data_IF_196785455347
#
_entry.id   IF_196785455347
#
_cell.length_a   1.000
_cell.length_b   1.000
_cell.length_c   1.000
_cell.angle_alpha   90.00
_cell.angle_beta   90.00
_cell.angle_gamma   90.00
#
_symmetry.space_group_name_H-M   'P 1'
#
loop_
_entity.id
_entity.type
_entity.pdbx_description
1 polymer ?
#
# COMPACT_ATOMS: atom_id res chain seq x y z
N UNK A 1 -20.65 12.96 18.61
CA UNK A 1 -19.27 12.56 18.26
C UNK A 1 -18.88 12.30 18.80
N UNK A 2 -18.13 11.15 18.23
CA UNK A 2 -16.57 10.02 19.50
C UNK A 2 -15.65 11.02 19.34
N UNK A 3 -15.18 11.06 20.25
CA UNK A 3 -13.79 12.02 20.53
C UNK A 3 -12.26 10.76 20.43
N UNK A 4 -11.59 10.52 19.23
CA UNK A 4 -10.74 10.45 19.44
C UNK A 4 -9.49 10.79 20.39
N UNK A 5 -8.49 10.13 20.64
CA UNK A 5 -7.07 10.33 20.90
C UNK A 5 -6.16 10.65 20.00
N UNK A 6 -5.49 11.51 20.33
CA UNK A 6 -4.03 11.55 19.35
C UNK A 6 -3.47 10.66 19.16
N UNK A 7 -3.32 9.67 20.13
CA UNK A 7 -2.89 8.23 19.63
C UNK A 7 -3.48 7.33 18.73
N UNK A 8 -4.71 7.31 18.60
CA UNK A 8 -5.54 6.56 17.56
C UNK A 8 -5.44 6.90 16.42
N UNK A 9 -5.30 8.92 16.56
CA UNK A 9 -5.38 9.40 15.04
C UNK A 9 -3.83 8.90 14.50
N UNK A 10 -2.49 9.29 15.38
CA UNK A 10 -1.56 8.96 15.02
C UNK A 10 -1.21 7.64 14.71
N UNK A 11 -1.65 6.58 14.96
CA UNK A 11 -1.66 4.83 14.80
C UNK A 11 -2.31 4.87 13.31
N UNK A 12 -3.07 5.41 13.15
CA UNK A 12 -4.33 5.34 12.12
C UNK A 12 -3.35 5.93 10.87
N UNK A 13 -2.80 6.85 10.83
CA UNK A 13 -2.02 7.59 9.84
C UNK A 13 -0.74 6.49 9.82
N UNK A 14 -0.20 6.22 10.59
CA UNK A 14 1.30 6.04 10.78
C UNK A 14 0.57 4.25 9.85
N UNK A 15 -0.28 3.44 10.54
CA UNK A 15 -0.66 2.39 9.95
C UNK A 15 -0.90 2.88 7.91
N UNK A 16 -1.49 3.86 7.61
CA UNK A 16 -1.71 3.90 6.15
C UNK A 16 0.20 4.32 5.74
N UNK A 17 0.51 4.93 6.32
CA UNK A 17 1.80 5.66 5.76
C UNK A 17 2.76 4.31 5.91
N UNK A 18 2.79 3.72 6.74
CA UNK A 18 3.44 2.11 6.68
C UNK A 18 2.78 1.14 5.52
N UNK A 19 1.66 0.68 5.21
CA UNK A 19 1.31 0.39 3.56
C UNK A 19 1.64 0.91 2.24
N UNK A 20 1.67 2.53 2.59
CA UNK A 20 2.33 3.26 1.49
C UNK A 20 3.20 3.23 1.28
N UNK A 21 4.35 2.74 2.15
CA UNK A 21 5.94 2.73 2.03
C UNK A 21 6.10 1.28 1.60
N UNK A 22 5.24 0.36 1.94
CA UNK A 22 5.79 -1.09 1.23
C UNK A 22 5.11 -1.18 -0.12
N UNK A 23 4.59 -0.37 -0.59
CA UNK A 23 3.94 -0.26 -1.98
C UNK A 23 4.92 -0.04 -2.79
N UNK A 24 5.88 1.36 -2.16
CA UNK A 24 7.02 1.83 -2.76
C UNK A 24 8.06 1.11 -2.47
N UNK A 25 8.07 0.07 -2.18
CA UNK A 25 9.27 -1.18 -2.02
C UNK A 25 9.10 -1.90 -3.17
N UNK A 26 7.67 -2.17 -3.44
CA UNK A 26 7.97 -2.82 -4.53
C UNK A 26 8.65 -2.07 -5.66
N UNK A 27 8.30 -0.94 -6.08
CA UNK A 27 8.59 -0.28 -7.00
C UNK A 27 9.88 0.06 -6.92
N UNK A 28 10.81 0.25 -5.70
CA UNK A 28 12.14 0.39 -5.49
C UNK A 28 12.72 -0.94 -6.04
N UNK A 29 12.43 -2.10 -5.69
CA UNK A 29 12.75 -3.36 -6.45
C UNK A 29 12.69 -3.27 -7.65
N UNK A 30 11.32 -3.02 -8.51
CA UNK A 30 11.62 -3.66 -10.00
C UNK A 30 12.38 -2.61 -10.85
N UNK A 31 12.19 -1.37 -10.80
CA UNK A 31 12.77 -0.18 -11.19
C UNK A 31 14.25 -0.03 -10.93
N UNK A 32 14.98 -0.25 -9.73
CA UNK A 32 16.54 0.14 -9.37
C UNK A 32 16.92 -1.06 -8.80
N UNK A 33 16.56 -2.03 -7.73
CA UNK A 33 17.46 -2.97 -7.32
C UNK A 33 17.58 -3.94 -8.36
N UNK A 34 16.33 -4.63 -8.50
CA UNK A 34 16.28 -5.75 -9.46
C UNK A 34 17.28 -5.85 -10.68
N UNK A 35 16.76 -4.69 -11.63
CA UNK A 35 17.81 -5.15 -12.63
C UNK A 35 19.42 -4.65 -12.35
N UNK A 36 19.76 -3.80 -11.42
CA UNK A 36 20.81 -3.99 -10.69
C UNK A 36 21.31 -5.18 -10.37
N UNK A 37 20.85 -5.88 -9.58
CA UNK A 37 21.24 -7.51 -9.09
C UNK A 37 21.18 -8.25 -10.36
N UNK A 38 20.18 -8.75 -10.85
CA UNK A 38 19.84 -9.10 -11.92
C UNK A 38 21.13 -9.65 -13.48
N UNK A 39 21.57 -7.86 -13.12
CA UNK A 39 23.26 -7.75 -14.30
C UNK A 39 24.24 -8.27 -13.67
N UNK A 40 24.58 -8.79 -12.42
CA UNK A 40 25.45 -9.45 -11.62
C UNK A 40 25.43 -11.04 -11.73
N UNK A 41 26.84 -11.54 -12.42
CA UNK A 41 26.88 -13.43 -12.87
C UNK A 41 26.96 -13.64 -10.81
N UNK A 42 26.40 -14.11 -10.71
CA UNK A 42 26.15 -14.52 -9.54
C UNK A 42 26.31 -16.25 -9.21
N UNK A 43 26.14 -17.07 -10.43
CA UNK A 43 25.56 -18.41 -10.09
C UNK A 43 24.45 -19.03 -9.58
N UNK A 44 24.21 -20.20 -9.33
CA UNK A 44 22.83 -20.64 -9.08
C UNK A 44 22.54 -20.37 -7.55
N UNK A 45 23.24 -19.79 -6.52
CA UNK A 45 23.08 -19.76 -5.52
C UNK A 45 22.57 -18.37 -5.25
N UNK A 46 23.37 -17.35 -6.13
CA UNK A 46 22.76 -15.81 -6.27
C UNK A 46 21.65 -15.44 -6.73
N UNK A 47 21.32 -16.31 -7.80
CA UNK A 47 19.85 -16.56 -8.82
C UNK A 47 18.67 -16.96 -7.76
N UNK A 48 19.27 -18.24 -6.49
CA UNK A 48 18.17 -18.57 -5.65
C UNK A 48 17.89 -17.37 -4.92
N UNK A 49 18.98 -16.35 -4.35
CA UNK A 49 18.71 -15.49 -3.00
C UNK A 49 17.72 -14.16 -3.82
N UNK A 50 18.19 -13.86 -5.22
CA UNK A 50 17.89 -13.08 -5.75
C UNK A 50 16.60 -13.42 -6.08
N UNK A 51 15.81 -14.28 -6.62
CA UNK A 51 14.28 -15.11 -6.82
C UNK A 51 13.60 -14.79 -5.26
N UNK A 52 14.04 -15.32 -4.13
CA UNK A 52 13.83 -15.70 -3.12
C UNK A 52 13.31 -13.69 -2.35
N UNK A 53 14.09 -13.13 -2.60
CA UNK A 53 14.34 -11.21 -2.07
C UNK A 53 12.95 -10.73 -3.32
N UNK A 54 12.67 -11.08 -4.82
CA UNK A 54 11.72 -10.90 -5.36
C UNK A 54 10.11 -11.59 -4.68
N UNK A 55 10.37 -12.48 -4.50
CA UNK A 55 9.09 -13.32 -3.96
C UNK A 55 8.84 -12.18 -2.69
N UNK A 56 9.71 -12.15 -1.53
CA UNK A 56 9.43 -11.65 -0.29
C UNK A 56 8.83 -10.08 -0.42
N UNK A 57 9.32 -9.21 -1.97
CA UNK A 57 9.10 -8.06 -1.81
C UNK A 57 7.68 -7.90 -2.96
N UNK A 58 7.22 -9.09 -3.54
CA UNK A 58 6.16 -9.52 -3.88
C UNK A 58 4.15 -9.39 -3.15
N UNK A 59 4.97 -10.49 -2.28
CA UNK A 59 4.10 -10.97 -1.09
C UNK A 59 3.70 -9.46 -0.24
N UNK A 60 5.03 -8.98 -0.10
CA UNK A 60 4.80 -8.01 1.13
C UNK A 60 4.10 -6.85 0.52
N UNK A 61 4.07 -6.47 -1.10
CA UNK A 61 3.61 -5.63 -1.82
C UNK A 61 2.24 -5.78 -1.65
N UNK A 62 2.04 -7.32 -2.18
CA UNK A 62 0.43 -7.79 -2.26
C UNK A 62 -0.34 -7.89 -0.90
N UNK A 63 0.07 -8.31 0.45
CA UNK A 63 -0.33 -8.10 1.89
C UNK A 63 -0.73 -6.89 2.30
N UNK A 64 0.32 -5.88 2.09
CA UNK A 64 0.15 -4.28 2.23
C UNK A 64 -1.06 -3.57 1.05
N UNK A 65 -1.21 -3.67 0.39
CA UNK A 65 -2.21 -3.57 -1.06
C UNK A 65 -3.75 -4.28 -0.26
N UNK A 66 -3.84 -5.48 0.12
CA UNK A 66 -5.10 -6.14 0.57
C UNK A 66 -5.17 -5.22 2.24
N UNK A 67 -4.48 -5.13 2.75
CA UNK A 67 -4.99 -4.61 4.31
C UNK A 67 -5.04 -2.68 3.82
N UNK A 68 -4.80 -2.01 2.57
CA UNK A 68 -5.19 -0.70 2.62
C UNK A 68 -6.63 -1.00 2.27
N UNK A 69 -6.84 -2.08 1.08
CA UNK A 69 -8.13 -2.25 0.70
C UNK A 69 -8.73 -2.74 1.52
N UNK A 70 -8.73 -3.72 3.21
CA UNK A 70 -9.62 -3.78 4.14
C UNK A 70 -9.89 -2.33 4.92
N UNK A 71 -8.58 -1.92 4.89
CA UNK A 71 -8.86 -0.77 5.97
C UNK A 71 -10.18 0.25 5.42
N UNK A 72 -9.85 0.82 4.42
CA UNK A 72 -11.34 1.63 3.32
C UNK A 72 -12.56 0.81 3.02
N UNK A 73 -12.79 -0.22 4.01
CA UNK A 73 -13.92 -1.26 3.37
C UNK A 73 -15.11 -0.92 4.78
N UNK A 74 -16.23 -0.73 3.58
CA UNK A 74 -17.54 -0.20 4.24
C UNK A 74 -17.54 -1.28 6.42
N UNK A 75 -18.23 -0.38 7.13
CA UNK A 75 -18.53 -0.91 8.06
C UNK A 75 -19.58 -2.21 7.90
N UNK A 76 -19.07 -3.46 8.51
CA UNK A 76 -19.64 -4.76 8.18
C UNK A 76 -21.41 -4.20 8.92
N UNK A 77 -22.47 -4.93 7.85
CA UNK A 77 -24.17 -5.01 8.27
C UNK A 77 -24.30 -5.80 9.33
N UNK A 78 -23.43 -6.58 9.76
CA UNK A 78 -23.59 -7.84 10.78
C UNK A 78 -22.62 -7.18 11.83
N UNK A 79 -23.11 -6.49 12.73
CA UNK A 79 -22.83 -6.53 14.38
C UNK A 79 -22.71 -5.46 15.05
N UNK A 80 -23.56 -5.40 16.01
CA UNK A 80 -23.96 -4.63 16.99
C UNK A 80 -22.44 -4.51 18.61
N UNK A 81 -21.96 -5.97 18.48
CA UNK A 81 -21.43 -6.70 19.12
C UNK A 81 -19.91 -7.29 18.86
N UNK A 82 -19.70 -6.90 17.77
CA UNK A 82 -17.93 -7.31 17.31
C UNK A 82 -17.56 -5.99 16.91
N UNK A 83 -16.66 -5.62 17.80
CA UNK A 83 -16.31 -4.40 17.55
C UNK A 83 -15.16 -5.13 16.78
N UNK A 84 -14.93 -4.47 15.70
CA UNK A 84 -13.54 -4.55 14.53
C UNK A 84 -11.97 -4.85 15.56
N UNK A 85 -11.35 -5.67 15.70
CA UNK A 85 -10.01 -5.33 15.93
C UNK A 85 -9.42 -4.13 15.69
N UNK A 86 -9.75 -4.32 14.34
CA UNK A 86 -8.24 -2.85 14.00
C UNK A 86 -9.27 -1.51 13.76
N UNK A 87 -8.71 -0.16 13.31
CA UNK A 87 -8.79 0.10 13.40
C UNK A 87 -9.10 0.25 11.48
N UNK A 88 -10.21 1.36 10.62
CA UNK A 88 -10.43 1.29 9.95
C UNK A 88 -10.82 2.76 9.36
N UNK A 89 -11.27 3.11 8.01
CA UNK A 89 -11.50 4.21 7.90
C UNK A 89 -12.62 5.00 8.35
N UNK A 90 -13.93 4.14 7.99
CA UNK A 90 -14.65 4.60 8.85
C UNK A 90 -14.95 5.03 9.89
N UNK A 91 -13.86 4.42 10.87
CA UNK A 91 -13.66 4.72 12.33
C UNK A 91 -13.55 6.38 12.24
N UNK A 92 -13.15 7.06 11.57
CA UNK A 92 -12.73 8.43 11.49
C UNK A 92 -13.50 9.44 11.00
N UNK A 93 -14.57 8.59 10.47
CA UNK A 93 -15.39 9.87 9.86
C UNK A 93 -15.39 10.19 8.04
N UNK A 94 -14.33 9.27 8.01
CA UNK A 94 -14.05 9.33 6.41
C UNK A 94 -15.22 9.18 5.21
N UNK A 95 -15.23 10.54 4.16
CA UNK A 95 -16.67 9.81 3.83
C UNK A 95 -16.40 9.00 2.33
N UNK A 96 -15.56 8.75 1.95
CA UNK A 96 -15.04 7.81 1.02
C UNK A 96 -14.69 6.53 1.14
N UNK A 97 -16.23 6.48 1.94
CA UNK A 97 -15.88 4.73 2.28
C UNK A 97 -16.27 3.33 1.34
N UNK A 98 -15.15 2.76 1.21
CA UNK A 98 -15.70 1.41 -0.02
C UNK A 98 -14.08 1.31 -0.23
N UNK A 99 -14.10 -0.29 -0.83
CA UNK A 99 -12.99 -0.94 -1.24
C UNK A 99 -12.48 0.12 -2.56
N UNK A 100 -11.16 -0.07 -2.71
CA UNK A 100 -10.55 0.38 -3.85
C UNK A 100 -10.52 -0.30 -5.06
N UNK A 101 -10.23 -1.63 -4.34
CA UNK A 101 -10.51 -2.98 -5.72
C UNK A 101 -12.23 -3.22 -5.80
N UNK A 102 -12.24 -3.73 -6.71
CA UNK A 102 -13.01 -4.53 -7.26
C UNK A 102 -13.40 -5.75 -6.30
N UNK A 103 -14.76 -6.75 -6.17
CA UNK A 103 -14.66 -7.76 -5.75
C UNK A 103 -13.96 -9.10 -6.60
N UNK A 104 -13.36 -8.99 -7.62
CA UNK A 104 -12.96 -9.98 -8.45
C UNK A 104 -11.25 -10.21 -8.54
N UNK A 105 -10.71 -8.68 -8.23
CA UNK A 105 -9.65 -8.29 -8.25
C UNK A 105 -9.06 -8.91 -6.75
N UNK A 106 -9.76 -8.44 -5.91
CA UNK A 106 -9.99 -8.65 -4.56
C UNK A 106 -10.04 -10.35 -4.78
N UNK A 107 -10.38 -10.67 -4.99
CA UNK A 107 -10.62 -12.03 -5.07
C UNK A 107 -9.07 -12.91 -5.54
N UNK A 108 -8.65 -12.33 -6.72
CA UNK A 108 -7.68 -12.95 -7.38
C UNK A 108 -6.57 -12.62 -6.70
N UNK A 109 -6.39 -10.91 -5.63
CA UNK A 109 -5.61 -10.65 -5.12
C UNK A 109 -5.21 -11.82 -3.44
N UNK A 110 -6.43 -12.31 -2.99
CA UNK A 110 -6.58 -13.64 -2.00
C UNK A 110 -5.81 -14.69 -2.60
N UNK A 111 -6.42 -15.32 -4.15
CA UNK A 111 -5.78 -16.57 -4.44
C UNK A 111 -4.10 -16.22 -4.45
N UNK A 112 -3.86 -14.99 -4.67
CA UNK A 112 -2.10 -15.03 -5.27
C UNK A 112 -1.58 -14.72 -3.56
N UNK A 113 -1.55 -14.22 -2.98
CA UNK A 113 -1.81 -14.13 -1.36
C UNK A 113 -1.94 -16.23 -0.84
N UNK A 114 -2.59 -16.45 -1.07
CA UNK A 114 -2.72 -17.70 -0.63
C UNK A 114 -2.07 -19.00 -0.92
N UNK A 115 -2.24 -19.05 -2.82
CA UNK A 115 -1.28 -19.37 -3.46
C UNK A 115 -0.15 -19.19 -4.01
N UNK A 116 0.58 -18.50 -3.36
CA UNK A 116 1.93 -18.27 -3.73
C UNK A 116 2.63 -19.97 -3.75
N UNK A 117 2.68 -20.33 -5.22
CA UNK A 117 2.79 -21.82 -5.15
C UNK A 117 4.52 -21.28 -5.72
N UNK A 118 5.05 -22.71 -5.58
CA UNK A 118 6.99 -22.59 -6.20
C UNK A 118 7.02 -22.39 -7.51
N UNK A 119 6.30 -21.97 -8.08
CA UNK A 119 5.63 -21.61 -9.61
C UNK A 119 5.87 -20.37 -10.11
N UNK A 120 5.31 -19.86 -9.20
CA UNK A 120 5.30 -18.40 -9.30
C UNK A 120 6.78 -17.66 -8.56
N UNK A 121 7.53 -18.25 -8.35
CA UNK A 121 8.68 -18.25 -7.02
C UNK A 121 9.90 -18.51 -8.58
N UNK A 122 9.82 -19.25 -9.59
CA UNK A 122 10.57 -19.66 -10.59
C UNK A 122 9.94 -18.43 -11.98
N UNK A 123 9.41 -17.49 -11.95
CA UNK A 123 8.72 -16.87 -12.98
C UNK A 123 8.85 -15.95 -12.80
N UNK A 124 8.41 -15.58 -11.64
CA UNK A 124 8.46 -13.99 -10.76
C UNK A 124 7.07 -13.04 -11.64
N UNK A 125 5.81 -13.50 -11.25
CA UNK A 125 4.49 -12.71 -11.80
C UNK A 125 5.02 -11.11 -11.59
N UNK A 126 4.76 -10.48 -12.57
CA UNK A 126 4.59 -8.88 -12.32
C UNK A 126 3.99 -8.70 -13.33
N UNK A 127 2.38 -8.41 -12.55
CA UNK A 127 1.47 -7.81 -13.45
C UNK A 127 0.97 -6.78 -13.60
N UNK A 128 0.69 -6.03 -15.10
CA UNK A 128 0.40 -4.66 -14.76
C UNK A 128 -0.73 -3.90 -14.00
N UNK A 129 -1.49 -5.19 -13.32
CA UNK A 129 -2.77 -5.13 -12.52
C UNK A 129 -1.94 -4.54 -11.51
N UNK A 130 -0.73 -4.91 -10.29
CA UNK A 130 -0.16 -4.37 -9.25
C UNK A 130 0.14 -2.83 -9.49
N UNK A 131 0.32 -1.98 -10.66
CA UNK A 131 0.76 -0.56 -11.11
C UNK A 131 -0.84 -0.14 -10.60
N UNK A 132 -1.86 -0.60 -11.16
CA UNK A 132 -3.08 -0.23 -11.43
C UNK A 132 -3.66 -0.08 -9.79
N UNK A 133 -3.53 -1.12 -9.14
CA UNK A 133 -3.89 -1.56 -7.30
C UNK A 133 -3.18 -0.46 -7.23
N UNK A 134 -2.14 -0.06 -7.08
CA UNK A 134 -1.60 0.88 -6.53
C UNK A 134 -1.66 2.08 -6.62
N UNK A 135 -2.00 2.60 -7.83
CA UNK A 135 -1.97 3.85 -8.08
C UNK A 135 -3.92 4.48 -7.64
N UNK A 136 -4.63 3.19 -7.40
CA UNK A 136 -6.22 3.58 -6.53
C UNK A 136 -5.95 3.64 -5.41
N UNK A 137 -5.37 2.58 -4.55
CA UNK A 137 -4.22 2.42 -3.48
C UNK A 137 -4.51 4.30 -2.90
N UNK A 138 -3.33 4.17 -3.36
CA UNK A 138 -2.13 5.68 -3.15
C UNK A 138 -3.69 6.39 -3.44
N UNK A 139 -4.03 6.81 -4.49
CA UNK A 139 -5.33 7.85 -4.56
C UNK A 139 -6.40 7.82 -2.86
N UNK A 140 -6.95 6.61 -2.39
CA UNK A 140 -7.73 6.77 -1.38
C UNK A 140 -6.89 6.89 -0.42
N UNK A 141 -5.67 6.80 -0.35
CA UNK A 141 -4.88 6.96 0.99
C UNK A 141 -4.48 8.16 1.13
N UNK A 142 -4.33 9.17 0.27
CA UNK A 142 -3.56 10.79 0.28
C UNK A 142 -5.42 10.98 0.10
N UNK A 143 -6.20 10.96 -0.41
CA UNK A 143 -7.56 11.29 0.14
C UNK A 143 -7.79 11.13 1.55
N UNK A 144 -7.57 10.35 2.37
CA UNK A 144 -7.76 10.09 3.66
C UNK A 144 -6.69 10.66 4.63
N UNK A 145 -5.46 10.89 4.21
CA UNK A 145 -4.15 11.37 5.47
C UNK A 145 -4.76 13.40 5.04
N UNK A 146 -5.66 13.50 3.88
CA UNK A 146 -6.47 14.87 4.10
C UNK A 146 -7.56 15.35 4.63
N UNK A 147 -8.11 14.21 4.35
CA UNK A 147 -9.68 14.00 5.53
C UNK A 147 -8.65 14.11 7.39
N UNK A 148 -7.52 13.09 7.76
CA UNK A 148 -7.48 13.45 8.73
C UNK A 148 -6.47 14.60 9.25
N UNK A 149 -6.17 15.09 8.35
CA UNK A 149 -5.35 16.59 8.52
C UNK A 149 -6.16 17.74 8.71
N UNK A 150 -7.08 18.08 7.72
CA UNK A 150 -8.19 18.95 7.75
C UNK A 150 -9.25 18.58 8.86
N UNK A 151 -9.56 17.34 9.72
CA UNK A 151 -10.70 17.22 10.71
C UNK A 151 -10.04 17.15 12.55
N UNK A 152 -8.82 16.70 12.18
CA UNK A 152 -8.26 16.64 13.41
C UNK A 152 -7.28 17.32 14.16
N UNK A 153 -6.18 17.93 12.73
CA UNK A 153 -5.42 18.91 13.18
C UNK A 153 -5.45 20.81 13.17
N UNK A 154 -4.61 21.16 14.01
CA UNK A 154 -5.09 22.41 13.78
C UNK A 154 -3.87 22.71 12.64
N UNK A 155 -3.98 23.67 11.21
CA UNK A 155 -3.25 23.86 10.38
C UNK A 155 -2.10 24.86 11.23
N UNK A 156 -0.73 24.11 10.67
CA UNK A 156 0.42 24.88 11.08
C UNK A 156 1.17 23.95 11.77
N UNK A 157 0.08 22.92 13.09
CA UNK A 157 0.90 22.23 13.96
C UNK A 157 2.09 21.26 13.97
N UNK A 158 2.80 21.17 14.94
CA UNK A 158 4.19 19.86 14.37
C UNK A 158 3.69 18.98 13.63
N UNK A 159 2.64 18.34 14.61
CA UNK A 159 2.03 17.02 13.83
C UNK A 159 1.41 17.26 12.40
N UNK A 160 0.68 18.44 12.26
CA UNK A 160 0.14 18.82 10.84
C UNK A 160 1.18 19.18 9.63
N UNK A 161 2.34 19.37 10.21
CA UNK A 161 3.53 19.28 9.54
C UNK A 161 4.22 18.17 9.76
N UNK A 162 4.85 17.82 10.47
CA UNK A 162 4.80 16.48 9.71
C UNK A 162 4.39 15.48 9.01
N UNK A 163 3.29 15.18 8.58
CA UNK A 163 2.21 14.41 8.33
C UNK A 163 2.60 14.96 6.90
N UNK A 164 2.18 16.09 6.68
CA UNK A 164 2.11 17.28 5.25
C UNK A 164 3.56 16.88 4.86
N UNK A 165 4.92 16.79 5.28
CA UNK A 165 5.99 16.19 4.87
C UNK A 165 5.72 15.14 4.57
N UNK A 166 5.90 13.84 5.47
CA UNK A 166 5.43 12.74 5.15
C UNK A 166 5.14 12.57 3.73
N UNK A 167 3.75 13.06 3.34
CA UNK A 167 2.48 13.31 2.22
C UNK A 167 3.39 13.62 0.81
N UNK A 168 4.09 15.39 1.02
CA UNK A 168 4.99 15.52 -0.12
C UNK A 168 6.30 14.25 -0.50
N UNK A 169 6.72 13.57 0.62
CA UNK A 169 7.92 12.57 0.10
C UNK A 169 6.66 11.69 -0.82
N UNK A 170 5.93 10.97 -0.26
CA UNK A 170 5.40 10.47 -0.58
C UNK A 170 4.95 10.64 -2.24
N UNK A 171 4.35 11.53 -2.44
CA UNK A 171 4.14 12.37 -3.65
C UNK A 171 5.09 12.38 -4.71
N UNK A 172 5.85 12.83 -4.18
CA UNK A 172 7.34 12.80 -4.82
C UNK A 172 7.79 11.43 -5.85
N UNK A 173 7.81 10.24 -4.42
CA UNK A 173 8.07 9.14 -5.10
C UNK A 173 6.63 8.51 -6.08
N UNK A 174 5.43 8.66 -5.86
CA UNK A 174 4.87 8.48 -6.91
C UNK A 174 5.12 9.16 -7.81
N UNK A 175 4.73 10.22 -8.03
CA UNK A 175 5.29 11.36 -9.32
C UNK A 175 6.76 10.66 -9.99
N UNK A 176 7.31 10.22 -9.25
CA UNK A 176 8.51 9.74 -10.17
C UNK A 176 8.19 8.60 -10.53
N UNK A 177 7.86 7.67 -10.30
CA UNK A 177 7.23 6.41 -10.27
C UNK A 177 6.38 6.50 -11.89
N UNK A 178 5.69 7.47 -11.87
CA UNK A 178 4.42 7.66 -13.14
C UNK A 178 5.27 8.34 -14.25
N UNK A 179 6.24 9.12 -14.29
CA UNK A 179 7.45 9.72 -14.95
C UNK A 179 8.23 8.03 -15.98
N UNK A 180 8.69 7.53 -14.85
CA UNK A 180 9.77 6.41 -15.23
C UNK A 180 8.71 4.86 -15.81
N UNK A 181 7.54 4.79 -15.43
CA UNK A 181 6.66 3.60 -15.99
C UNK A 181 6.13 4.59 -17.61
N UNK A 182 5.94 5.69 -17.67
CA UNK A 182 5.55 6.50 -18.62
C UNK A 182 6.88 6.24 -20.05
N UNK A 183 7.94 6.60 -19.24
CA UNK A 183 9.33 6.31 -20.06
C UNK A 183 9.36 4.84 -20.86
N UNK A 184 9.44 3.73 -20.25
CA UNK A 184 9.27 2.39 -20.41
C UNK A 184 8.41 2.30 -21.59
N UNK A 185 7.92 2.89 -22.06
CA UNK A 185 6.42 2.31 -23.11
C UNK A 185 6.28 3.06 -24.39
N UNK A 186 7.79 4.28 -24.08
CA UNK A 186 8.09 5.02 -25.80
C UNK A 186 8.85 4.14 -26.02
#
# INVERSE_FOLDING_TARGET
MTTYTKEELTKAADRVFHNISQLFGYYAWVGKIAPTLASKDEGAQGHLYFVLAQNAVVDGYLINLRRLNEFFSKRPDKSKDEEDDDLRAYHFGFPEIGRFLDPQDMKELHKRIAHSTNRTALVGDVSYEAKQAAELALKHAFQFLEHILRTFYTDGSPESNSMKDACIVLIGLWSSWCKEAEQEKA
#
